data_IF_672878522161
#
_entry.id   IF_672878522161
#
_cell.length_a   1.000
_cell.length_b   1.000
_cell.length_c   1.000
_cell.angle_alpha   90.00
_cell.angle_beta   90.00
_cell.angle_gamma   90.00
#
_symmetry.space_group_name_H-M   'P 1'
#
loop_
_entity.id
_entity.type
_entity.pdbx_description
1 polymer ?
#
# COMPACT_ATOMS: atom_id res chain seq x y z
N UNK A 1 -1.33 30.54 -53.65
CA UNK A 1 -1.74 28.93 -53.54
C UNK A 1 -0.74 28.26 -53.25
N UNK A 2 -0.27 28.23 -52.39
CA UNK A 2 0.28 26.66 -51.97
C UNK A 2 0.58 27.27 -50.44
N UNK A 3 -0.50 26.95 -49.44
CA UNK A 3 -0.23 26.88 -48.13
C UNK A 3 1.38 25.19 -47.77
N UNK A 4 2.15 26.48 -46.77
CA UNK A 4 3.02 25.04 -46.20
C UNK A 4 2.53 25.34 -44.94
N UNK A 5 1.78 24.29 -44.55
CA UNK A 5 1.69 23.67 -43.50
C UNK A 5 3.17 23.22 -42.52
N UNK A 6 4.10 23.72 -41.90
CA UNK A 6 5.48 23.15 -41.17
C UNK A 6 4.42 22.61 -40.19
N UNK A 7 4.23 21.26 -39.69
CA UNK A 7 4.05 20.21 -38.82
C UNK A 7 4.72 20.77 -37.49
N UNK A 8 3.87 21.24 -36.09
CA UNK A 8 4.30 20.98 -35.01
C UNK A 8 4.95 19.76 -34.36
N UNK A 9 6.26 19.12 -34.79
CA UNK A 9 6.59 18.15 -33.92
C UNK A 9 6.70 18.50 -32.81
N UNK A 10 6.21 18.61 -31.57
CA UNK A 10 6.45 18.36 -30.17
C UNK A 10 6.83 17.11 -29.90
N UNK A 11 8.51 17.58 -29.78
CA UNK A 11 9.13 16.16 -29.26
C UNK A 11 9.01 16.12 -27.99
N UNK A 12 8.21 15.85 -27.20
CA UNK A 12 8.25 15.94 -25.29
C UNK A 12 9.13 14.80 -24.79
N UNK A 13 10.23 15.29 -24.90
CA UNK A 13 10.93 14.22 -24.38
C UNK A 13 11.15 14.75 -22.77
N UNK A 14 10.35 13.68 -22.07
CA UNK A 14 10.02 13.65 -20.53
C UNK A 14 11.72 12.92 -20.61
N UNK A 15 12.94 13.16 -20.29
CA UNK A 15 13.78 12.86 -19.47
C UNK A 15 13.53 12.94 -17.91
N UNK A 16 13.37 12.14 -17.59
CA UNK A 16 13.81 12.30 -16.26
C UNK A 16 14.59 12.63 -15.22
N UNK A 17 14.16 14.08 -14.57
CA UNK A 17 15.69 14.81 -14.31
C UNK A 17 16.91 13.78 -13.15
N UNK A 18 17.89 13.09 -13.71
CA UNK A 18 18.69 12.76 -12.72
C UNK A 18 18.94 13.43 -11.42
N UNK A 19 18.52 13.28 -10.66
CA UNK A 19 18.64 13.84 -8.97
C UNK A 19 20.55 13.31 -8.81
N UNK A 20 21.60 14.48 -8.83
CA UNK A 20 22.85 14.53 -8.84
C UNK A 20 23.03 13.70 -7.33
N UNK A 21 23.66 12.53 -6.97
CA UNK A 21 23.49 12.71 -5.76
C UNK A 21 25.26 13.09 -5.02
N UNK A 22 25.56 14.12 -4.73
CA UNK A 22 26.47 14.81 -3.86
C UNK A 22 25.56 14.17 -2.57
N UNK A 23 26.41 12.50 -1.85
CA UNK A 23 26.43 12.36 -0.25
C UNK A 23 26.97 10.54 -0.77
N UNK A 24 27.79 10.33 -0.74
CA UNK A 24 28.00 8.79 -0.10
C UNK A 24 27.04 7.82 -0.44
N UNK A 25 25.95 7.84 -0.96
CA UNK A 25 24.85 6.74 -1.22
C UNK A 25 24.99 5.22 -1.62
N UNK A 26 25.78 4.86 -0.30
CA UNK A 26 25.38 2.85 -0.75
C UNK A 26 24.02 2.97 -0.60
N UNK A 27 23.22 2.73 -1.82
CA UNK A 27 22.12 2.34 -2.09
C UNK A 27 21.73 0.67 -1.73
N UNK A 28 20.72 0.50 -0.79
CA UNK A 28 20.36 -0.78 -0.62
C UNK A 28 19.33 -1.38 -0.27
N UNK A 29 18.41 -0.17 0.88
CA UNK A 29 17.29 0.04 1.31
C UNK A 29 15.94 0.25 1.00
N UNK A 30 15.58 0.66 -0.35
CA UNK A 30 14.68 0.64 -0.85
C UNK A 30 13.56 -0.54 -1.04
N UNK A 31 12.50 -0.60 0.69
CA UNK A 31 11.34 -1.50 0.19
C UNK A 31 10.11 -0.86 0.24
N UNK A 32 9.78 -0.28 -1.49
CA UNK A 32 8.35 -0.03 -1.76
C UNK A 32 7.51 -0.73 -0.79
N UNK A 33 6.43 0.30 -0.38
CA UNK A 33 5.46 -0.32 0.07
C UNK A 33 4.33 -0.61 -1.02
N UNK A 34 4.01 -2.06 -0.85
CA UNK A 34 3.17 -2.55 -1.89
C UNK A 34 1.61 -2.97 -0.90
N UNK A 35 0.41 -2.73 -1.58
CA UNK A 35 -0.73 -3.32 -0.72
C UNK A 35 -1.10 -4.41 -1.81
N UNK A 36 -1.76 -5.57 -1.78
CA UNK A 36 -2.42 -6.52 -2.64
C UNK A 36 -3.78 -6.14 -1.85
N UNK A 37 -4.78 -6.47 -2.72
CA UNK A 37 -6.28 -6.84 -2.40
C UNK A 37 -7.04 -8.02 -3.03
N UNK A 38 -7.33 -9.17 -2.50
CA UNK A 38 -7.68 -10.37 -3.34
C UNK A 38 -9.77 -10.27 -2.23
N UNK A 39 -10.15 -9.55 -3.25
CA UNK A 39 -11.67 -9.93 -3.08
C UNK A 39 -12.07 -11.12 -3.38
N UNK A 40 -12.96 -11.89 -2.55
CA UNK A 40 -13.39 -13.03 -3.02
C UNK A 40 -15.21 -13.14 -2.53
N UNK A 41 -16.00 -13.28 -2.30
CA UNK A 41 -17.30 -13.49 -2.26
C UNK A 41 -18.21 -12.53 -1.17
N UNK A 42 -17.46 -12.70 -0.16
CA UNK A 42 -17.03 -13.08 1.61
C UNK A 42 -16.24 -11.65 2.44
N UNK A 43 -15.38 -11.79 1.93
CA UNK A 43 -13.99 -11.29 2.32
C UNK A 43 -13.41 -10.40 1.12
N UNK A 44 -12.52 -9.26 2.28
CA UNK A 44 -11.19 -9.18 1.18
C UNK A 44 -9.95 -9.38 2.07
N UNK A 45 -9.30 -10.21 1.66
CA UNK A 45 -7.34 -10.70 1.69
C UNK A 45 -6.83 -9.26 1.29
N UNK A 46 -6.06 -9.19 2.53
CA UNK A 46 -5.56 -7.27 2.45
C UNK A 46 -4.16 -8.14 2.76
N UNK A 47 -2.82 -7.72 2.26
CA UNK A 47 -1.54 -8.52 1.80
C UNK A 47 -0.96 -6.62 1.85
N UNK A 48 -0.19 -6.34 3.08
CA UNK A 48 0.67 -5.32 2.94
C UNK A 48 2.57 -5.48 3.03
N UNK A 49 2.87 -5.28 2.36
CA UNK A 49 4.14 -5.05 2.28
C UNK A 49 5.06 -3.96 2.84
N UNK A 50 6.04 -3.24 3.68
CA UNK A 50 7.02 -2.74 3.36
C UNK A 50 7.36 -2.34 5.00
N UNK A 51 8.23 -0.72 4.98
CA UNK A 51 8.28 -0.55 6.51
C UNK A 51 7.62 0.18 7.58
N UNK A 52 6.40 1.05 6.90
CA UNK A 52 5.66 1.57 7.38
C UNK A 52 4.25 1.69 7.40
N UNK A 53 3.90 0.57 6.68
CA UNK A 53 2.78 -0.01 6.50
C UNK A 53 1.90 -0.27 6.91
N UNK A 54 2.01 -0.89 7.90
CA UNK A 54 0.78 -1.06 9.39
C UNK A 54 1.86 -1.58 10.92
N UNK A 55 1.88 -0.54 11.96
CA UNK A 55 2.91 -0.18 12.41
C UNK A 55 2.30 -1.05 13.82
N UNK A 56 3.18 -2.42 13.96
CA UNK A 56 2.75 -3.39 15.19
C UNK A 56 3.25 -3.38 16.19
N UNK A 57 4.56 -2.88 16.03
CA UNK A 57 5.44 -2.54 17.32
C UNK A 57 6.09 -1.00 17.20
N UNK A 58 6.94 -0.74 18.27
CA UNK A 58 8.22 0.70 18.20
C UNK A 58 8.95 0.23 17.72
N UNK A 59 9.69 -0.89 16.95
CA UNK A 59 10.76 -0.85 16.17
C UNK A 59 10.47 -0.89 14.82
N UNK A 60 11.85 -1.01 14.32
CA UNK A 60 11.91 -0.69 12.88
C UNK A 60 12.13 -1.37 12.32
N UNK A 61 11.36 -2.33 10.51
CA UNK A 61 10.95 -3.29 10.09
C UNK A 61 10.93 -3.48 8.98
N UNK A 62 12.18 -3.47 8.30
CA UNK A 62 12.45 -3.54 6.62
C UNK A 62 11.14 -3.65 5.66
N UNK A 63 11.30 -4.89 5.68
CA UNK A 63 9.90 -5.70 4.50
C UNK A 63 9.20 -6.47 5.46
N UNK A 64 8.32 -6.42 6.37
CA UNK A 64 7.38 -6.63 7.06
C UNK A 64 5.89 -7.14 5.66
N UNK A 65 6.11 -8.59 6.52
CA UNK A 65 4.65 -8.80 5.41
C UNK A 65 3.58 -8.53 6.28
N UNK A 66 2.39 -8.12 6.03
CA UNK A 66 1.26 -7.79 7.22
C UNK A 66 -0.19 -8.38 6.25
N UNK A 67 -0.78 -9.45 6.72
CA UNK A 67 -1.83 -9.98 6.05
C UNK A 67 -3.12 -10.33 7.10
N UNK A 68 -4.50 -9.76 6.75
CA UNK A 68 -5.64 -10.45 7.22
C UNK A 68 -6.80 -10.36 6.27
N UNK A 69 -7.80 -10.54 6.88
CA UNK A 69 -8.98 -10.88 6.00
C UNK A 69 -10.03 -9.74 6.36
N UNK A 70 -10.71 -9.01 6.20
CA UNK A 70 -11.75 -8.02 6.30
C UNK A 70 -13.44 -9.03 6.03
N UNK A 71 -14.46 -8.83 6.59
CA UNK A 71 -15.59 -9.17 6.28
C UNK A 71 -16.34 -8.20 5.26
N UNK A 72 -16.72 -8.70 4.00
CA UNK A 72 -17.47 -7.43 2.94
C UNK A 72 -18.21 -6.86 3.76
N UNK A 73 -19.15 -7.29 4.88
CA UNK A 73 -20.66 -6.96 5.47
C UNK A 73 -20.15 -5.83 6.44
N UNK A 74 -18.91 -5.47 6.51
CA UNK A 74 -18.58 -4.61 7.47
C UNK A 74 -18.03 -3.48 6.62
N UNK A 75 -17.84 -3.61 5.21
CA UNK A 75 -17.09 -2.93 4.09
C UNK A 75 -18.02 -1.93 3.59
N UNK A 76 -17.89 -0.69 3.11
CA UNK A 76 -18.67 0.03 2.19
C UNK A 76 -17.59 0.49 0.81
N UNK A 77 -18.16 0.60 -0.19
CA UNK A 77 -17.56 0.99 -1.81
C UNK A 77 -18.08 1.70 -2.62
N UNK A 78 -17.14 2.93 -2.76
CA UNK A 78 -17.71 3.67 -3.60
C UNK A 78 -18.25 2.81 -5.30
N UNK A 79 -19.13 3.53 -5.82
CA UNK A 79 -19.51 2.85 -7.21
C UNK A 79 -18.81 2.50 -8.13
N UNK A 80 -17.44 3.95 -7.99
CA UNK A 80 -16.48 4.20 -8.47
C UNK A 80 -14.90 3.33 -8.17
N UNK A 81 -14.88 2.15 -7.18
CA UNK A 81 -14.90 1.22 -6.27
C UNK A 81 -13.04 2.23 -6.36
N UNK A 82 -12.94 3.60 -6.18
CA UNK A 82 -12.22 4.32 -5.74
C UNK A 82 -11.75 4.67 -4.14
N UNK A 83 -12.96 3.73 -3.14
CA UNK A 83 -13.14 3.88 -1.99
C UNK A 83 -13.65 2.75 -1.25
N UNK A 84 -12.65 2.20 -0.70
CA UNK A 84 -12.85 0.81 0.24
C UNK A 84 -12.84 1.39 1.70
N UNK A 85 -14.34 1.64 2.46
CA UNK A 85 -13.92 1.74 3.85
C UNK A 85 -14.56 0.61 4.38
N UNK A 86 -13.55 0.34 5.87
CA UNK A 86 -14.04 -0.55 6.60
C UNK A 86 -14.16 -0.11 7.90
N UNK A 87 -15.04 -0.44 8.95
CA UNK A 87 -15.23 0.48 10.39
C UNK A 87 -15.61 -0.38 10.95
N UNK A 88 -15.11 -0.19 12.52
CA UNK A 88 -15.81 -1.04 13.82
C UNK A 88 -15.74 -2.42 13.87
N UNK A 89 -14.24 -3.22 12.97
CA UNK A 89 -14.15 -4.19 13.01
C UNK A 89 -13.84 -4.35 14.48
N UNK A 90 -14.59 -4.99 15.54
CA UNK A 90 -14.51 -5.03 16.97
C UNK A 90 -13.36 -5.90 16.89
N UNK A 91 -12.82 -7.14 16.06
CA UNK A 91 -11.79 -8.09 16.59
C UNK A 91 -11.57 -8.61 15.48
N UNK A 92 -9.98 -8.69 15.07
CA UNK A 92 -9.07 -9.10 13.84
C UNK A 92 -8.11 -9.35 14.18
N UNK A 93 -7.95 -11.10 13.59
CA UNK A 93 -6.47 -11.80 13.60
C UNK A 93 -5.55 -10.75 12.62
N UNK A 94 -4.10 -10.46 13.08
CA UNK A 94 -3.44 -9.94 11.51
C UNK A 94 -1.98 -11.14 11.36
N UNK A 95 -1.63 -11.55 10.38
CA UNK A 95 -0.90 -12.00 10.37
C UNK A 95 0.58 -11.58 9.92
N UNK A 96 1.83 -11.10 10.86
CA UNK A 96 2.92 -10.55 10.50
C UNK A 96 3.91 -11.60 10.60
N UNK A 97 4.53 -11.38 8.89
CA UNK A 97 6.09 -12.24 8.62
C UNK A 97 7.32 -11.21 8.36
N UNK A 98 7.85 -11.23 9.36
CA UNK A 98 9.05 -10.27 9.39
C UNK A 98 10.46 -11.06 8.89
N UNK A 99 10.77 -11.02 7.52
CA UNK A 99 12.33 -11.20 6.95
C UNK A 99 13.37 -11.30 7.97
N UNK A 100 14.03 -12.32 8.47
CA UNK A 100 15.79 -12.01 9.21
C UNK A 100 16.53 -11.26 8.50
N UNK A 101 16.79 -10.46 8.85
CA UNK A 101 18.07 -9.87 7.57
C UNK A 101 19.18 -10.04 7.44
N UNK A 102 19.89 -10.82 6.26
CA UNK A 102 20.85 -11.20 6.62
C UNK A 102 21.12 -12.99 6.65
N UNK A 103 20.26 -13.47 6.64
CA UNK A 103 20.13 -14.83 7.14
C UNK A 103 19.78 -16.01 5.60
N UNK A 104 20.43 -16.66 4.83
CA UNK A 104 19.29 -17.25 3.49
C UNK A 104 18.60 -18.83 4.12
N UNK A 105 18.83 -18.79 5.22
CA UNK A 105 18.55 -20.24 5.83
C UNK A 105 17.19 -20.07 7.17
N UNK A 106 16.87 -19.09 7.75
CA UNK A 106 16.25 -19.04 9.20
C UNK A 106 15.18 -18.49 8.43
N UNK A 107 13.79 -19.29 8.87
CA UNK A 107 12.26 -19.30 8.98
C UNK A 107 12.13 -18.25 9.41
N UNK A 108 11.16 -17.87 8.13
CA UNK A 108 10.46 -16.33 8.74
C UNK A 108 9.94 -16.10 9.86
N UNK A 109 9.94 -15.33 10.59
CA UNK A 109 9.49 -15.10 12.05
C UNK A 109 7.89 -14.79 12.03
N UNK A 110 7.09 -15.64 12.15
CA UNK A 110 5.10 -15.73 11.68
C UNK A 110 4.96 -15.16 13.28
N UNK A 111 4.28 -13.74 13.47
CA UNK A 111 3.81 -13.34 14.21
C UNK A 111 2.39 -13.13 14.37
N UNK A 112 1.59 -13.54 15.33
CA UNK A 112 0.12 -13.32 14.96
C UNK A 112 -0.60 -12.49 16.04
N UNK A 113 -1.40 -11.56 15.74
CA UNK A 113 -1.31 -10.11 16.36
C UNK A 113 -2.96 -9.87 16.34
N UNK A 114 -3.46 -9.79 17.45
CA UNK A 114 -4.74 -9.44 17.57
C UNK A 114 -5.24 -7.96 17.61
N UNK A 115 -6.41 -7.39 16.52
CA UNK A 115 -6.03 -6.01 17.00
C UNK A 115 -7.91 -5.98 17.50
N UNK A 116 -8.13 -4.58 17.94
CA UNK A 116 -9.33 -4.38 18.52
C UNK A 116 -9.24 -3.10 17.34
N UNK A 117 -11.03 -2.75 17.31
CA UNK A 117 -11.83 -1.16 16.59
C UNK A 117 -10.66 -1.02 15.18
N UNK A 118 -10.50 -2.14 14.42
CA UNK A 118 -10.04 -1.73 13.00
C UNK A 118 -10.64 -0.90 12.22
N UNK A 119 -10.54 0.31 11.92
CA UNK A 119 -11.04 0.98 10.90
C UNK A 119 -9.80 0.72 9.53
N UNK A 120 -10.03 0.81 8.50
CA UNK A 120 -8.98 0.31 7.16
C UNK A 120 -10.08 0.83 6.05
N UNK A 121 -9.65 1.96 5.59
CA UNK A 121 -9.86 2.98 4.39
C UNK A 121 -8.96 3.28 3.44
N UNK A 122 -8.95 2.43 2.14
CA UNK A 122 -8.19 2.82 1.30
C UNK A 122 -8.96 4.32 0.22
N UNK A 123 -7.89 4.75 -0.41
CA UNK A 123 -8.90 6.04 -1.22
C UNK A 123 -7.81 6.42 -2.55
N UNK A 124 -8.37 6.40 -3.65
CA UNK A 124 -7.36 6.35 -4.56
C UNK A 124 -7.82 8.55 -4.55
N UNK A 125 -6.92 9.26 -4.96
CA UNK A 125 -6.21 10.34 -4.77
C UNK A 125 -5.84 10.85 -6.88
N UNK A 126 -6.42 11.76 -6.93
CA UNK A 126 -5.44 12.02 -8.22
C UNK A 126 -5.56 13.33 -8.97
N UNK A 127 -4.77 14.21 -8.82
CA UNK A 127 -4.28 15.51 -9.36
C UNK A 127 -3.37 15.58 -10.46
N UNK A 128 -3.42 16.65 -11.18
CA UNK A 128 -2.87 17.17 -12.38
C UNK A 128 -1.29 16.59 -12.39
N UNK A 129 -0.42 16.19 -11.54
CA UNK A 129 0.78 16.22 -11.53
C UNK A 129 1.01 14.07 -11.05
N UNK A 130 -0.04 13.94 -9.87
CA UNK A 130 0.00 12.82 -9.91
C UNK A 130 -1.14 11.67 -9.16
N UNK A 131 -1.02 10.28 -9.34
CA UNK A 131 -2.48 9.37 -8.96
C UNK A 131 -1.57 8.57 -7.55
N UNK A 132 -2.60 8.20 -7.03
CA UNK A 132 -1.69 7.54 -5.50
C UNK A 132 -3.33 6.84 -4.96
N UNK A 133 -2.99 5.78 -4.34
CA UNK A 133 -3.63 5.17 -3.09
C UNK A 133 -3.18 5.97 -1.67
N UNK A 134 -3.93 6.14 -1.37
CA UNK A 134 -3.79 6.72 0.33
C UNK A 134 -5.08 5.32 1.21
N UNK A 135 -4.04 4.46 2.10
CA UNK A 135 -4.19 3.87 2.84
C UNK A 135 -3.96 4.56 4.05
N UNK A 136 -5.46 4.47 4.98
CA UNK A 136 -5.11 5.09 6.66
C UNK A 136 -5.87 4.03 7.10
N UNK A 137 -5.57 3.51 8.51
CA UNK A 137 -5.62 2.17 9.73
C UNK A 137 -5.41 2.87 10.84
N UNK A 138 -6.76 2.82 11.28
CA UNK A 138 -6.36 3.18 12.98
C UNK A 138 -7.07 1.70 13.86
N UNK A 139 -6.65 1.47 14.67
CA UNK A 139 -6.70 0.09 15.30
C UNK A 139 -6.03 0.08 17.17
N UNK A 140 -6.31 -0.96 17.85
CA UNK A 140 -5.39 -0.48 19.15
C UNK A 140 -5.01 -2.36 18.92
N UNK A 141 -3.78 -2.62 19.34
CA UNK A 141 -3.34 -3.54 20.06
C UNK A 141 -3.78 -4.39 20.72
N UNK A 142 -4.04 -5.84 20.74
CA UNK A 142 -4.24 -6.15 22.06
C UNK A 142 -3.62 -6.67 23.42
N UNK A 143 -4.05 -6.13 24.32
CA UNK A 143 -3.04 -5.79 25.43
C UNK A 143 -2.30 -4.51 25.40
N UNK A 144 -2.87 -3.48 24.83
CA UNK A 144 -2.74 -2.22 25.03
C UNK A 144 -3.99 -1.06 24.85
N UNK A 145 -3.31 -0.24 25.68
CA UNK A 145 -4.75 0.97 25.60
C UNK A 145 -4.67 1.92 24.56
N UNK A 146 -3.19 1.59 24.03
CA UNK A 146 -2.80 3.15 22.89
C UNK A 146 -3.52 2.73 21.37
N UNK A 147 -4.12 4.17 20.66
CA UNK A 147 -4.87 3.72 19.50
C UNK A 147 -3.59 4.14 18.45
N UNK A 148 -3.67 3.37 17.67
CA UNK A 148 -2.22 3.16 16.66
C UNK A 148 -3.22 3.96 15.13
N UNK A 149 -2.57 4.38 14.73
CA UNK A 149 -3.08 5.30 13.76
C UNK A 149 -1.71 5.49 12.44
N UNK A 150 -1.96 4.82 11.33
CA UNK A 150 -1.26 4.86 9.86
C UNK A 150 -1.59 5.32 8.71
N UNK A 151 -0.61 6.22 8.22
CA UNK A 151 -1.43 6.97 6.78
C UNK A 151 -0.32 6.69 6.06
N UNK A 152 -0.34 5.61 4.79
CA UNK A 152 0.75 5.26 3.96
C UNK A 152 -0.14 5.85 2.28
N UNK A 153 0.46 5.90 2.09
CA UNK A 153 0.76 6.18 0.43
C UNK A 153 1.53 5.39 -0.70
N UNK A 154 0.38 4.73 -1.59
CA UNK A 154 1.16 3.74 -2.66
C UNK A 154 1.16 4.58 -4.02
N UNK A 155 2.32 4.85 -4.67
CA UNK A 155 2.27 5.18 -6.23
C UNK A 155 0.71 3.88 -6.89
N UNK A 156 0.07 4.68 -7.55
CA UNK A 156 -0.90 3.99 -8.44
C UNK A 156 -1.76 4.50 -9.43
N UNK A 157 -1.69 4.15 -10.58
CA UNK A 157 -2.78 4.66 -11.47
C UNK A 157 -4.40 4.67 -11.53
N UNK A 158 -5.21 4.75 -11.84
CA UNK A 158 -6.39 4.68 -12.29
C UNK A 158 -6.91 3.20 -12.79
N UNK A 159 -5.97 2.89 -13.82
CA UNK A 159 -5.78 1.82 -14.81
C UNK A 159 -4.82 0.88 -14.36
N UNK A 160 -5.41 0.03 -13.12
CA UNK A 160 -4.29 -1.11 -13.10
C UNK A 160 -4.96 -2.03 -12.61
N UNK A 161 -5.84 -2.76 -13.28
CA UNK A 161 -6.34 -4.36 -12.99
C UNK A 161 -5.55 -5.12 -14.12
N UNK A 162 -5.36 -6.51 -13.60
CA UNK A 162 -4.71 -7.36 -14.53
C UNK A 162 -5.63 -7.53 -15.29
N UNK A 163 -5.83 -7.63 -16.90
CA UNK A 163 -6.53 -8.46 -17.57
C UNK A 163 -6.23 -9.88 -17.32
N UNK A 164 -7.15 -10.15 -17.24
CA UNK A 164 -7.50 -11.63 -17.32
C UNK A 164 -7.57 -11.64 -18.82
N UNK A 165 -6.11 -12.64 -19.42
CA UNK A 165 -5.69 -13.05 -20.75
C UNK A 165 -6.41 -14.30 -20.16
N UNK A 166 -8.22 -14.80 -21.04
CA UNK A 166 -8.53 -15.69 -21.09
C UNK A 166 -7.60 -16.78 -22.38
#
# INVERSE_FOLDING_TARGET
MKKLLLGLLIAATTQAGVIHSDLDCRDSSFAYNKMSVLETENSLNISLTGATVFKLFNHWEARALTSFSLDKSKCRFSEDRLLISCRNIENITVTRTNPLFGQPHETDKVEVVNLKNLMFEVRFEERANYSRFVLETQYVIEGSEEVTSNKVIFSGAREVGCEREF
#
